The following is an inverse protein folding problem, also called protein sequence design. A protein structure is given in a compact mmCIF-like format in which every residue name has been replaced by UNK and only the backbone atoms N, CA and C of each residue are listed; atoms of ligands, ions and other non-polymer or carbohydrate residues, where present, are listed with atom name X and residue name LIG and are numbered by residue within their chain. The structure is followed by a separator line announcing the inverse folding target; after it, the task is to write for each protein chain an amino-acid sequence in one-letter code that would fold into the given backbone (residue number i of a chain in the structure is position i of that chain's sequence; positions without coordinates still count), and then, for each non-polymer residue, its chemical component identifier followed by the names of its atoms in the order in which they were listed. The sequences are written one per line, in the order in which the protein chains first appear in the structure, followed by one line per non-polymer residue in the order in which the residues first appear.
data_IF_865098302881
#
_entry.id   IF_865098302881
#
_cell.length_a   1.000
_cell.length_b   1.000
_cell.length_c   1.000
_cell.angle_alpha   90.00
_cell.angle_beta   90.00
_cell.angle_gamma   90.00
#
_symmetry.space_group_name_H-M   'P 1'
#
loop_
_entity.id
_entity.type
_entity.pdbx_description
1 polymer ?
#
# COMPACT_ATOMS: atom_id res chain seq x y z
N UNK A 1 31.64 -22.87 -3.75
CA UNK A 1 33.27 -22.30 -4.07
C UNK A 1 33.64 -22.41 -3.18
N UNK A 2 33.81 -23.17 -1.53
CA UNK A 2 35.06 -23.92 -1.01
C UNK A 2 35.68 -25.10 -1.54
N UNK A 3 34.97 -25.68 -2.51
CA UNK A 3 35.90 -26.74 -3.15
C UNK A 3 36.47 -26.06 -4.31
N UNK A 4 36.39 -24.77 -4.85
CA UNK A 4 36.87 -23.90 -5.86
C UNK A 4 37.96 -23.15 -4.83
N UNK A 5 37.96 -22.64 -3.78
CA UNK A 5 38.91 -22.00 -2.68
C UNK A 5 39.94 -23.18 -2.30
N UNK A 6 39.67 -24.14 -2.09
CA UNK A 6 40.80 -25.45 -1.97
C UNK A 6 41.44 -25.69 -2.92
N UNK A 7 40.80 -25.41 -4.14
CA UNK A 7 41.55 -25.95 -5.60
C UNK A 7 42.65 -25.03 -5.73
N UNK A 8 42.45 -23.40 -5.40
CA UNK A 8 43.12 -21.92 -5.43
C UNK A 8 43.91 -21.86 -4.53
N UNK A 9 43.99 -23.57 -3.72
CA UNK A 9 45.17 -22.96 -2.39
C UNK A 9 44.59 -21.77 -1.12
N UNK A 10 43.08 -21.75 -1.01
CA UNK A 10 42.77 -21.43 0.02
C UNK A 10 43.57 -21.21 1.72
N UNK A 11 43.57 -20.00 1.95
CA UNK A 11 44.35 -20.23 3.36
C UNK A 11 43.75 -21.16 4.47
N UNK A 12 43.93 -21.94 5.54
CA UNK A 12 43.07 -22.37 6.99
C UNK A 12 42.24 -21.82 7.44
N UNK A 13 42.21 -20.64 7.55
CA UNK A 13 41.23 -19.93 8.52
C UNK A 13 40.69 -19.20 7.18
N UNK A 14 40.98 -18.81 6.18
CA UNK A 14 39.89 -18.84 4.87
C UNK A 14 38.50 -20.04 4.83
N UNK A 15 39.07 -21.47 5.02
CA UNK A 15 38.55 -22.30 4.99
C UNK A 15 37.72 -22.64 6.54
N UNK A 16 38.03 -22.07 7.45
CA UNK A 16 37.51 -22.15 8.44
C UNK A 16 36.33 -20.98 8.31
N UNK A 17 36.67 -19.83 8.41
CA UNK A 17 35.06 -19.23 8.30
C UNK A 17 34.48 -18.87 6.92
N UNK A 18 34.63 -19.63 6.05
CA UNK A 18 33.43 -20.24 4.83
C UNK A 18 33.19 -21.45 4.94
N UNK A 19 32.33 -21.93 5.15
CA UNK A 19 31.56 -23.26 5.02
C UNK A 19 31.65 -23.83 3.86
N UNK A 20 30.70 -25.27 3.59
CA UNK A 20 30.36 -25.80 1.99
C UNK A 20 28.95 -24.91 1.59
N UNK A 21 29.40 -24.66 0.95
CA UNK A 21 27.67 -24.76 0.14
C UNK A 21 27.22 -25.64 -0.19
N UNK A 22 26.01 -26.21 0.57
CA UNK A 22 24.92 -26.61 -0.03
C UNK A 22 23.85 -26.61 -0.43
N UNK A 23 23.05 -27.27 -1.40
CA UNK A 23 21.51 -26.95 -1.76
C UNK A 23 20.83 -26.84 -0.99
N UNK A 24 20.84 -27.43 0.03
CA UNK A 24 19.80 -27.18 1.59
C UNK A 24 20.11 -25.21 1.73
N UNK A 25 21.27 -24.94 1.75
CA UNK A 25 21.31 -23.54 1.83
C UNK A 25 20.75 -22.75 0.84
N UNK A 26 20.41 -22.95 -0.30
CA UNK A 26 19.84 -22.13 -1.16
C UNK A 26 18.19 -22.43 -1.34
N UNK A 27 17.44 -22.92 -0.58
CA UNK A 27 15.99 -22.65 -0.51
C UNK A 27 16.04 -21.47 0.70
N UNK A 28 15.06 -20.79 -1.02
CA UNK A 28 14.31 -19.66 -0.08
C UNK A 28 13.21 -19.95 0.70
N UNK A 29 13.13 -20.41 1.72
CA UNK A 29 12.15 -20.36 2.91
C UNK A 29 11.67 -19.39 3.06
N UNK A 30 10.70 -18.75 3.44
CA UNK A 30 9.80 -17.72 3.66
C UNK A 30 10.20 -18.06 5.10
N UNK A 31 10.89 -17.41 6.03
CA UNK A 31 10.90 -17.68 7.22
C UNK A 31 10.19 -16.33 7.81
N UNK A 32 8.82 -17.12 8.46
CA UNK A 32 8.19 -15.85 9.70
C UNK A 32 8.92 -15.76 10.41
N UNK A 33 9.80 -14.33 10.69
CA UNK A 33 10.03 -14.54 11.63
C UNK A 33 9.31 -13.71 13.20
N UNK A 34 8.92 -14.50 14.38
CA UNK A 34 8.23 -13.54 15.33
C UNK A 34 9.23 -12.48 15.80
N UNK A 35 8.57 -11.54 16.00
CA UNK A 35 9.28 -10.31 16.89
C UNK A 35 9.58 -10.13 18.23
N UNK A 36 8.67 -11.33 18.58
CA UNK A 36 8.34 -11.28 20.06
C UNK A 36 9.55 -12.03 20.64
N UNK A 37 9.82 -13.34 20.31
CA UNK A 37 11.30 -13.65 20.52
C UNK A 37 12.74 -13.72 20.13
N UNK A 38 13.17 -12.47 21.29
CA UNK A 38 14.41 -12.80 21.13
C UNK A 38 15.24 -13.70 21.14
N UNK A 39 16.16 -13.34 20.14
CA UNK A 39 17.30 -14.88 19.62
C UNK A 39 17.04 -15.95 19.34
N UNK A 40 15.59 -15.85 18.40
CA UNK A 40 15.45 -16.74 17.62
C UNK A 40 16.28 -16.92 15.80
N UNK A 41 16.67 -15.48 15.72
CA UNK A 41 17.07 -14.51 14.60
C UNK A 41 18.53 -15.54 14.08
N UNK A 42 18.27 -15.94 13.82
CA UNK A 42 19.42 -17.51 12.87
C UNK A 42 19.52 -18.20 13.09
N UNK A 43 18.72 -19.09 13.96
CA UNK A 43 18.62 -20.90 13.91
C UNK A 43 18.44 -21.54 12.41
N UNK A 44 17.96 -20.80 10.94
CA UNK A 44 17.12 -21.01 10.22
C UNK A 44 17.97 -20.63 8.68
N UNK A 45 19.08 -19.78 9.08
CA UNK A 45 19.66 -18.74 7.93
C UNK A 45 20.89 -19.84 7.78
N UNK A 46 21.44 -19.91 5.91
CA UNK A 46 21.98 -20.56 5.85
C UNK A 46 23.63 -19.39 6.27
N UNK A 47 24.57 -20.06 6.53
CA UNK A 47 25.94 -19.62 7.07
C UNK A 47 26.43 -18.41 6.75
N UNK A 48 26.25 -18.15 5.17
CA UNK A 48 26.78 -17.03 4.72
C UNK A 48 26.39 -16.00 4.88
N UNK A 49 24.90 -15.99 5.46
CA UNK A 49 24.14 -14.51 5.89
C UNK A 49 24.47 -14.32 7.01
N UNK A 50 24.90 -14.92 8.37
CA UNK A 50 25.73 -14.87 9.67
C UNK A 50 27.35 -14.54 10.11
N UNK A 51 28.32 -15.47 8.39
CA UNK A 51 29.48 -15.17 8.47
C UNK A 51 30.37 -13.97 9.11
N UNK A 52 29.38 -13.06 9.14
CA UNK A 52 30.01 -11.58 9.49
C UNK A 52 29.61 -10.90 10.97
N UNK A 53 28.88 -11.93 11.83
CA UNK A 53 28.16 -11.29 12.77
C UNK A 53 29.24 -10.83 14.00
N UNK A 54 30.70 -11.78 14.35
CA UNK A 54 30.97 -11.55 15.19
C UNK A 54 32.19 -10.39 15.40
N UNK A 55 32.12 -9.99 13.87
CA UNK A 55 32.81 -8.36 13.95
C UNK A 55 31.85 -7.86 14.76
N UNK A 56 32.19 -6.39 15.64
CA UNK A 56 31.59 -5.84 16.70
C UNK A 56 30.84 -4.97 15.24
N UNK A 57 31.17 -4.54 13.73
CA UNK A 57 30.47 -4.65 13.20
C UNK A 57 28.92 -5.51 12.26
N UNK A 58 29.57 -6.63 12.71
CA UNK A 58 28.89 -7.68 12.20
C UNK A 58 27.12 -7.89 11.91
N UNK A 59 26.64 -6.96 12.81
CA UNK A 59 25.10 -6.85 13.43
C UNK A 59 24.97 -5.73 12.21
N UNK A 60 25.35 -5.54 11.34
CA UNK A 60 25.59 -3.66 10.23
C UNK A 60 24.54 -4.76 8.93
N UNK A 61 23.92 -5.90 8.63
CA UNK A 61 23.78 -6.76 7.44
C UNK A 61 22.83 -6.74 7.94
N UNK A 62 22.62 -7.49 8.46
CA UNK A 62 21.25 -8.44 9.22
C UNK A 62 20.22 -7.23 10.46
N UNK A 63 20.95 -6.48 11.14
CA UNK A 63 20.12 -5.35 11.14
C UNK A 63 19.39 -4.18 10.49
N UNK A 64 21.09 -3.45 10.16
CA UNK A 64 20.57 -2.52 9.18
C UNK A 64 19.97 -3.07 7.83
N UNK A 65 19.94 -3.77 7.02
CA UNK A 65 19.28 -4.23 5.72
C UNK A 65 17.83 -4.88 6.02
N UNK A 66 17.67 -5.72 7.16
CA UNK A 66 15.94 -6.26 7.34
C UNK A 66 15.12 -5.06 8.03
N UNK A 67 15.70 -4.11 9.42
CA UNK A 67 15.05 -3.74 9.81
C UNK A 67 14.91 -2.23 8.77
N UNK A 68 16.08 -1.90 7.66
CA UNK A 68 15.99 -0.84 7.15
C UNK A 68 14.48 -1.11 6.13
N UNK A 69 14.55 -2.46 5.46
CA UNK A 69 13.24 -2.71 4.75
C UNK A 69 11.94 -2.96 5.31
N UNK A 70 12.07 -3.44 6.51
CA UNK A 70 10.79 -3.18 7.22
C UNK A 70 10.09 -1.87 7.84
N UNK A 71 11.24 -0.65 7.64
CA UNK A 71 11.47 0.85 7.66
C UNK A 71 10.50 0.99 6.49
N UNK A 72 11.58 1.16 5.66
CA UNK A 72 11.05 1.62 4.44
C UNK A 72 9.27 0.87 3.71
N UNK A 73 9.34 -0.25 3.78
CA UNK A 73 7.93 -0.78 4.04
C UNK A 73 6.76 -0.09 4.78
N UNK A 74 7.10 0.06 5.98
CA UNK A 74 5.93 0.66 7.17
C UNK A 74 6.25 1.70 6.61
N UNK A 75 6.84 3.14 5.81
CA UNK A 75 7.19 3.75 5.68
C UNK A 75 6.25 4.18 4.38
N UNK A 76 6.31 3.53 3.33
CA UNK A 76 6.12 3.48 2.22
C UNK A 76 4.08 3.10 2.53
N UNK A 77 3.45 2.48 3.16
CA UNK A 77 2.44 1.60 3.74
C UNK A 77 1.42 2.99 4.16
N UNK A 78 2.68 3.67 5.39
CA UNK A 78 1.68 5.24 5.87
C UNK A 78 1.79 6.20 4.25
N UNK A 79 2.84 6.22 3.91
CA UNK A 79 2.74 7.43 2.63
C UNK A 79 1.82 6.65 1.67
N UNK A 80 1.10 5.73 1.01
CA UNK A 80 0.26 5.37 0.57
C UNK A 80 -1.38 5.41 0.93
N UNK A 81 -1.51 5.13 2.72
CA UNK A 81 -2.54 5.21 3.11
C UNK A 81 -2.64 6.62 3.22
N UNK A 82 -2.19 8.06 3.62
CA UNK A 82 -1.71 8.93 3.54
C UNK A 82 -2.72 9.64 1.97
N UNK A 83 -1.84 9.23 1.24
CA UNK A 83 -2.47 9.61 -0.16
C UNK A 83 -3.58 9.18 -0.75
N UNK A 84 -4.21 7.87 -0.26
CA UNK A 84 -5.26 7.11 -0.80
C UNK A 84 -6.61 7.97 0.35
N UNK A 85 -6.37 8.41 0.82
CA UNK A 85 -7.00 9.47 2.08
C UNK A 85 -7.47 10.48 1.42
N UNK A 86 -6.37 11.89 0.72
CA UNK A 86 -6.27 12.57 0.25
C UNK A 86 -7.17 12.50 -1.43
N UNK A 87 -6.70 11.23 -1.97
CA UNK A 87 -7.61 11.24 -3.16
C UNK A 87 -8.97 10.78 -2.51
N UNK A 88 -9.45 10.21 -1.53
CA UNK A 88 -10.49 10.03 -1.14
C UNK A 88 -11.52 10.24 -1.11
N UNK A 89 -10.80 12.12 -0.28
CA UNK A 89 -11.26 13.30 -0.39
C UNK A 89 -11.69 14.07 -2.03
N UNK A 90 -10.99 14.06 -2.89
CA UNK A 90 -11.05 14.40 -3.34
C UNK A 90 -12.23 13.81 -4.84
N UNK A 91 -12.45 12.25 -4.18
CA UNK A 91 -13.06 11.85 -5.28
C UNK A 91 -14.66 11.76 -4.68
N UNK A 92 -14.48 11.90 -3.57
CA UNK A 92 -15.63 12.07 -2.92
C UNK A 92 -16.75 13.61 -3.28
N UNK A 93 -15.78 14.78 -2.98
CA UNK A 93 -15.86 16.33 -3.76
C UNK A 93 -16.46 15.94 -5.25
N UNK A 94 -15.92 15.28 -6.01
CA UNK A 94 -16.11 14.75 -7.79
C UNK A 94 -17.52 14.39 -7.64
N UNK A 95 -17.59 13.70 -6.94
CA UNK A 95 -18.81 12.49 -7.08
C UNK A 95 -20.15 14.10 -6.29
N UNK A 96 -19.88 14.96 -5.54
CA UNK A 96 -20.77 15.74 -5.05
C UNK A 96 -21.23 16.75 -6.17
N UNK A 97 -20.05 16.87 -6.75
CA UNK A 97 -19.91 17.88 -7.92
C UNK A 97 -21.00 17.59 -9.08
N UNK A 98 -20.89 16.05 -9.56
CA UNK A 98 -21.21 15.24 -10.23
C UNK A 98 -22.56 15.16 -9.94
N UNK A 99 -23.10 14.81 -9.20
CA UNK A 99 -24.67 14.83 -8.73
C UNK A 99 -25.54 16.39 -9.13
N UNK A 100 -24.54 17.19 -8.43
CA UNK A 100 -25.20 18.47 -8.45
C UNK A 100 -25.08 19.23 -9.97
N UNK A 101 -24.15 18.80 -10.52
CA UNK A 101 -24.05 19.18 -12.36
C UNK A 101 -25.31 18.45 -13.51
N UNK A 102 -25.51 17.22 -12.25
CA UNK A 102 -27.04 16.31 -13.15
C UNK A 102 -28.10 17.33 -12.75
N UNK A 103 -28.14 17.44 -11.40
CA UNK A 103 -29.46 17.85 -11.18
C UNK A 103 -29.95 19.41 -11.66
N UNK A 104 -28.64 20.38 -11.98
CA UNK A 104 -28.78 21.77 -12.45
C UNK A 104 -29.37 21.68 -14.07
N UNK A 105 -28.60 20.69 -14.64
CA UNK A 105 -29.16 20.00 -16.20
C UNK A 105 -30.16 19.74 -16.34
N UNK A 106 -30.85 18.87 -15.25
CA UNK A 106 -32.39 18.38 -15.51
C UNK A 106 -33.09 19.54 -14.80
N UNK A 107 -32.37 20.13 -14.23
CA UNK A 107 -33.57 21.94 -14.25
C UNK A 107 -33.43 22.79 -14.59
N UNK A 108 -32.76 23.12 -16.00
CA UNK A 108 -32.66 23.72 -17.39
C UNK A 108 -33.33 22.70 -18.21
N UNK A 109 -33.51 21.73 -18.52
CA UNK A 109 -34.66 20.82 -18.88
C UNK A 109 -35.96 20.94 -19.21
N UNK A 110 -35.91 21.18 -17.60
CA UNK A 110 -37.20 21.09 -17.23
C UNK A 110 -37.39 22.84 -17.94
N UNK A 111 -36.85 23.62 -17.27
CA UNK A 111 -37.40 25.37 -18.04
C UNK A 111 -37.49 25.46 -19.40
N UNK A 112 -36.81 24.59 -20.21
CA UNK A 112 -36.72 24.32 -21.52
C UNK A 112 -38.28 24.07 -22.24
N UNK A 113 -38.63 22.65 -21.33
CA UNK A 113 -39.66 22.30 -21.55
C UNK A 113 -41.14 23.20 -21.29
N UNK A 114 -41.11 23.75 -20.21
CA UNK A 114 -41.89 24.23 -19.58
C UNK A 114 -42.09 25.80 -20.50
N UNK A 115 -41.25 26.55 -20.82
CA UNK A 115 -41.23 27.05 -22.29
C UNK A 115 -41.86 26.82 -23.42
N UNK A 116 -41.88 25.79 -23.92
CA UNK A 116 -42.29 24.94 -25.17
C UNK A 116 -43.90 24.55 -24.39
N UNK A 117 -44.34 24.85 -23.41
CA UNK A 117 -45.43 24.19 -23.02
C UNK A 117 -45.65 22.59 -23.15
N UNK A 118 -44.63 22.21 -22.92
CA UNK A 118 -44.54 20.37 -23.00
C UNK A 118 -44.09 19.65 -21.28
N UNK A 119 -45.82 20.07 -21.21
CA UNK A 119 -46.06 19.57 -19.63
C UNK A 119 -45.40 18.08 -19.22
N UNK A 120 -45.56 16.99 -20.15
CA UNK A 120 -45.09 16.00 -19.63
C UNK A 120 -43.46 15.79 -19.78
N UNK A 121 -42.99 16.34 -20.22
CA UNK A 121 -41.52 16.45 -20.29
C UNK A 121 -40.88 17.20 -19.46
N UNK A 122 -41.53 18.00 -18.93
CA UNK A 122 -41.17 19.36 -17.65
C UNK A 122 -41.14 18.84 -16.48
N UNK A 123 -42.73 17.57 -16.61
CA UNK A 123 -42.73 16.93 -14.84
C UNK A 123 -41.92 16.37 -14.73
N UNK A 124 -41.64 15.13 -15.84
CA UNK A 124 -40.28 13.91 -15.86
C UNK A 124 -38.89 14.48 -15.44
N UNK A 125 -38.64 16.02 -16.18
CA UNK A 125 -37.19 16.59 -16.01
C UNK A 125 -37.06 17.36 -14.27
N UNK A 126 -37.98 17.45 -13.82
CA UNK A 126 -37.94 17.98 -12.84
C UNK A 126 -38.06 16.89 -11.26
N UNK A 127 -38.30 15.71 -11.88
CA UNK A 127 -38.73 14.05 -11.19
C UNK A 127 -36.86 13.79 -11.27
N UNK A 128 -36.09 14.17 -12.03
CA UNK A 128 -35.00 13.41 -12.60
C UNK A 128 -34.21 14.76 -11.58
N UNK A 129 -34.07 15.72 -11.72
CA UNK A 129 -33.68 16.75 -10.99
C UNK A 129 -33.57 16.63 -9.35
N UNK A 130 -34.75 16.55 -9.10
CA UNK A 130 -35.07 16.02 -7.22
C UNK A 130 -34.07 14.89 -6.90
N UNK A 131 -34.48 14.27 -7.75
CA UNK A 131 -33.61 12.42 -7.53
C UNK A 131 -32.25 12.78 -7.96
N UNK A 132 -31.42 13.79 -8.35
CA UNK A 132 -30.39 13.82 -8.47
C UNK A 132 -29.74 15.01 -7.61
N UNK A 133 -30.75 15.67 -7.21
CA UNK A 133 -30.13 16.49 -5.66
C UNK A 133 -30.35 15.89 -4.26
N UNK A 134 -31.48 15.08 -3.88
CA UNK A 134 -31.38 14.25 -3.00
C UNK A 134 -29.77 13.09 -2.94
N UNK A 135 -29.34 12.34 -4.63
CA UNK A 135 -27.84 11.88 -4.08
C UNK A 135 -26.74 12.73 -3.61
N UNK A 136 -26.83 14.24 -4.23
CA UNK A 136 -25.87 15.67 -3.61
C UNK A 136 -25.94 15.17 -2.22
N UNK A 137 -27.59 15.61 -1.73
CA UNK A 137 -27.69 16.32 -0.37
C UNK A 137 -26.62 14.86 0.67
N UNK A 138 -27.39 13.28 0.37
CA UNK A 138 -26.80 12.26 0.82
C UNK A 138 -25.33 11.94 0.99
N UNK A 139 -24.60 12.44 -0.45
CA UNK A 139 -23.05 12.41 -0.69
C UNK A 139 -22.64 13.18 0.67
N UNK A 140 -23.15 14.73 0.27
CA UNK A 140 -22.19 16.18 1.30
C UNK A 140 -22.69 15.31 2.28
N UNK A 141 -23.91 14.80 3.23
CA UNK A 141 -23.52 14.27 4.75
C UNK A 141 -22.96 13.11 4.63
N UNK A 142 -22.72 12.22 3.83
CA UNK A 142 -21.34 11.43 4.41
C UNK A 142 -20.17 11.90 4.47
N UNK A 143 -19.76 12.60 3.32
CA UNK A 143 -18.60 13.71 3.23
C UNK A 143 -18.32 14.15 4.61
N UNK A 144 -19.71 15.11 5.41
CA UNK A 144 -19.60 15.77 6.51
C UNK A 144 -19.02 14.31 7.81
N UNK A 145 -19.62 13.31 7.82
CA UNK A 145 -19.15 12.42 8.45
C UNK A 145 -18.43 12.14 8.35
N UNK A 146 -17.46 11.69 7.22
CA UNK A 146 -16.39 11.28 6.93
C UNK A 146 -15.11 12.58 8.01
N UNK A 147 -15.37 13.79 7.39
CA UNK A 147 -14.54 14.81 8.58
C UNK A 147 -14.47 14.66 9.60
N UNK A 148 -15.57 14.09 10.34
CA UNK A 148 -16.04 13.92 11.57
C UNK A 148 -15.24 12.60 12.46
N UNK A 149 -15.37 11.66 11.84
CA UNK A 149 -14.04 10.41 12.39
C UNK A 149 -12.72 10.80 12.08
#
# INVERSE_FOLDING_TARGET
CCKAMITLGGTPVLLQQYEELKQEHLQSKTIKIDPSVTGTHGENLPWFWTMNTDLKAGNWMLECEFTHVKFHWAKANINRCTEEVELLKMEMQWTANFFQHHSDKWQQFSAEAEAKEDVGRACFAKKQAKTWGTLHEQVITSIHRFHLA
#
